data_IF_084362929784
#
_entry.id   IF_084362929784
#
_cell.length_a   1.000
_cell.length_b   1.000
_cell.length_c   1.000
_cell.angle_alpha   90.00
_cell.angle_beta   90.00
_cell.angle_gamma   90.00
#
_symmetry.space_group_name_H-M   'P 1'
#
loop_
_entity.id
_entity.type
_entity.pdbx_description
1 polymer ?
#
# COMPACT_ATOMS: atom_id res chain seq x y z
N UNK A 1 25.37 -21.82 -5.10
CA UNK A 1 24.45 -22.04 -6.08
C UNK A 1 23.18 -21.29 -5.66
N UNK A 2 23.44 -19.72 -5.74
CA UNK A 2 21.90 -19.65 -5.63
C UNK A 2 20.83 -19.45 -6.64
N UNK A 3 19.78 -19.73 -6.26
CA UNK A 3 18.67 -20.01 -7.31
C UNK A 3 18.45 -18.82 -8.93
N UNK A 4 17.94 -18.87 -9.65
CA UNK A 4 17.58 -17.83 -10.86
C UNK A 4 17.27 -16.29 -9.99
N UNK A 5 15.96 -16.86 -8.91
CA UNK A 5 15.13 -15.67 -8.39
C UNK A 5 16.20 -14.85 -7.34
N UNK A 6 18.02 -15.80 -7.08
CA UNK A 6 18.21 -14.81 -5.75
C UNK A 6 19.41 -14.27 -6.56
N UNK A 7 19.80 -14.07 -7.92
CA UNK A 7 20.14 -14.24 -8.75
C UNK A 7 19.65 -12.53 -9.26
N UNK A 8 18.42 -12.49 -9.71
CA UNK A 8 17.51 -11.44 -9.97
C UNK A 8 17.48 -10.57 -9.57
N UNK A 9 16.74 -10.79 -7.95
CA UNK A 9 16.81 -9.52 -6.76
C UNK A 9 18.33 -9.04 -6.43
N UNK A 10 19.47 -10.01 -6.86
CA UNK A 10 20.76 -9.27 -6.37
C UNK A 10 20.71 -8.62 -7.61
N UNK A 11 20.59 -8.90 -8.88
CA UNK A 11 21.14 -7.89 -9.38
C UNK A 11 19.86 -6.15 -9.49
N UNK A 12 19.28 -6.32 -9.02
CA UNK A 12 18.01 -5.80 -8.94
C UNK A 12 18.16 -4.69 -7.41
N UNK A 13 18.89 -5.36 -6.86
CA UNK A 13 19.34 -4.34 -5.11
C UNK A 13 20.60 -3.70 -5.65
N UNK A 14 21.45 -4.70 -6.29
CA UNK A 14 22.44 -3.40 -6.83
C UNK A 14 22.24 -2.54 -7.02
N UNK A 15 21.21 -2.50 -8.74
CA UNK A 15 20.73 -1.23 -9.15
C UNK A 15 20.20 -0.24 -8.57
N UNK A 16 19.27 -0.74 -7.43
CA UNK A 16 18.84 0.11 -6.47
C UNK A 16 19.24 0.95 -5.92
N UNK A 17 20.20 0.36 -5.49
CA UNK A 17 20.93 0.79 -4.45
C UNK A 17 21.93 2.02 -5.37
N UNK A 18 22.56 1.83 -6.19
CA UNK A 18 23.28 2.77 -6.82
C UNK A 18 22.97 3.81 -7.75
N UNK A 19 21.60 3.95 -8.00
CA UNK A 19 20.87 4.85 -8.79
C UNK A 19 20.32 5.92 -7.17
N UNK A 20 20.02 5.11 -5.94
CA UNK A 20 19.57 5.41 -4.37
C UNK A 20 20.86 6.76 -4.12
N UNK A 21 22.11 5.70 -4.09
CA UNK A 21 23.07 6.36 -3.60
C UNK A 21 23.24 7.98 -4.77
N UNK A 22 23.21 8.20 -5.78
CA UNK A 22 23.21 9.22 -6.90
C UNK A 22 22.01 10.28 -6.59
N UNK A 23 21.30 9.43 -6.83
CA UNK A 23 20.10 10.85 -6.07
C UNK A 23 20.48 11.11 -4.48
N UNK A 24 21.00 10.42 -3.71
CA UNK A 24 21.27 11.02 -2.49
C UNK A 24 22.36 12.50 -2.09
N UNK A 25 23.73 12.02 -3.31
CA UNK A 25 24.23 12.96 -3.44
C UNK A 25 23.85 14.42 -4.22
N UNK A 26 22.85 14.06 -5.67
CA UNK A 26 22.26 15.19 -6.15
C UNK A 26 21.64 15.89 -5.22
N UNK A 27 20.62 15.45 -4.19
CA UNK A 27 19.38 16.05 -3.27
C UNK A 27 20.95 17.21 -2.47
N UNK A 28 21.65 16.30 -1.57
CA UNK A 28 22.74 16.75 -0.97
C UNK A 28 23.57 18.20 -1.82
N UNK A 29 23.66 17.60 -3.43
CA UNK A 29 24.31 18.88 -3.86
C UNK A 29 23.19 19.84 -4.13
N UNK A 30 21.94 19.83 -4.14
CA UNK A 30 20.62 20.91 -4.32
C UNK A 30 20.75 21.65 -3.41
N UNK A 31 20.73 20.81 -1.93
CA UNK A 31 20.83 21.65 -0.91
C UNK A 31 21.52 22.63 -0.60
N UNK A 32 22.72 22.79 -1.35
CA UNK A 32 23.99 23.56 -1.45
C UNK A 32 24.21 24.47 -2.89
N UNK A 33 23.16 24.38 -3.62
CA UNK A 33 23.01 24.92 -4.28
C UNK A 33 22.36 26.48 -4.58
N UNK A 34 23.28 27.60 -4.94
CA UNK A 34 22.76 28.76 -4.32
C UNK A 34 21.75 29.58 -5.89
N UNK A 35 21.85 29.19 -6.99
CA UNK A 35 21.16 29.20 -7.90
C UNK A 35 20.03 28.76 -8.70
N UNK A 36 18.90 28.92 -8.89
CA UNK A 36 17.51 28.20 -9.90
C UNK A 36 17.98 27.29 -10.62
N UNK A 37 18.97 28.10 -11.56
CA UNK A 37 19.34 27.04 -12.72
C UNK A 37 20.32 25.58 -12.40
N UNK A 38 20.92 25.59 -11.27
CA UNK A 38 21.61 24.56 -10.44
C UNK A 38 20.39 23.27 -9.90
N UNK A 39 20.14 24.00 -9.51
CA UNK A 39 18.72 23.14 -8.89
C UNK A 39 17.95 22.88 -9.84
N UNK A 40 17.57 23.10 -10.97
CA UNK A 40 16.47 22.61 -12.11
C UNK A 40 17.65 21.94 -12.80
N UNK A 41 19.00 21.50 -13.23
CA UNK A 41 20.03 20.92 -13.45
C UNK A 41 19.92 19.15 -12.23
N UNK A 42 20.32 19.49 -10.98
CA UNK A 42 19.67 18.65 -10.06
C UNK A 42 18.82 18.08 -10.10
N UNK A 43 17.14 18.40 -10.59
CA UNK A 43 16.12 18.04 -10.54
C UNK A 43 16.08 17.33 -11.58
N UNK A 44 16.50 17.46 -12.50
CA UNK A 44 16.47 16.93 -14.20
C UNK A 44 17.21 15.52 -13.88
N UNK A 45 18.13 15.71 -13.09
CA UNK A 45 19.22 14.64 -13.28
C UNK A 45 18.59 13.58 -12.39
N UNK A 46 17.62 13.79 -11.36
CA UNK A 46 17.05 13.31 -10.38
C UNK A 46 15.77 12.42 -11.20
N UNK A 47 15.05 12.81 -11.92
CA UNK A 47 14.29 12.60 -12.95
C UNK A 47 14.71 11.69 -14.10
N UNK A 48 15.87 11.98 -14.43
CA UNK A 48 16.25 10.70 -15.26
C UNK A 48 16.64 9.44 -14.74
N UNK A 49 17.08 9.44 -13.18
CA UNK A 49 17.37 8.69 -12.87
C UNK A 49 16.49 7.45 -12.21
N UNK A 50 15.10 8.39 -11.72
CA UNK A 50 14.18 8.05 -11.35
C UNK A 50 13.29 6.84 -12.97
N UNK A 51 13.05 7.74 -13.93
CA UNK A 51 12.89 7.44 -15.48
C UNK A 51 13.03 6.06 -15.85
N UNK A 52 15.19 5.89 -15.34
CA UNK A 52 15.83 4.54 -15.44
C UNK A 52 15.33 3.74 -14.70
N UNK A 53 15.06 4.05 -13.41
CA UNK A 53 14.79 2.80 -12.76
C UNK A 53 13.41 2.00 -12.77
N UNK A 54 12.32 3.17 -13.48
CA UNK A 54 11.10 2.57 -13.87
C UNK A 54 11.23 2.03 -15.28
N UNK A 55 11.73 2.24 -16.13
CA UNK A 55 12.17 1.77 -17.33
C UNK A 55 12.58 0.47 -16.80
N UNK A 56 13.81 -0.18 -16.22
CA UNK A 56 14.54 -1.21 -15.42
C UNK A 56 13.04 -2.09 -15.13
N UNK A 57 12.36 -1.89 -14.25
CA UNK A 57 11.08 -2.40 -13.39
C UNK A 57 10.29 -3.00 -14.41
N UNK A 58 9.65 -2.07 -15.72
CA UNK A 58 8.67 -2.70 -17.33
C UNK A 58 9.38 -3.74 -17.88
N UNK A 59 10.70 -2.91 -17.70
CA UNK A 59 11.09 -4.28 -18.79
C UNK A 59 10.91 -5.62 -17.86
N UNK A 60 11.76 -5.55 -16.24
CA UNK A 60 11.61 -7.04 -15.91
C UNK A 60 9.86 -7.76 -15.82
N UNK A 61 9.56 -6.74 -15.57
CA UNK A 61 7.51 -6.77 -15.46
C UNK A 61 7.39 -7.95 -16.51
N UNK A 62 7.94 -7.38 -17.90
CA UNK A 62 7.22 -7.86 -18.88
C UNK A 62 8.62 -9.34 -19.70
N UNK A 63 9.05 -9.49 -18.97
CA UNK A 63 10.28 -10.78 -18.87
C UNK A 63 10.17 -11.65 -17.89
N UNK A 64 9.48 -11.40 -16.92
CA UNK A 64 9.59 -12.37 -15.68
C UNK A 64 7.99 -11.95 -14.75
N UNK A 65 6.96 -12.09 -15.31
CA UNK A 65 5.62 -11.57 -14.62
C UNK A 65 4.96 -12.25 -13.50
N UNK A 66 5.44 -13.50 -13.82
CA UNK A 66 5.49 -14.72 -12.24
C UNK A 66 6.10 -14.37 -11.42
N UNK A 67 7.31 -13.63 -11.67
CA UNK A 67 8.37 -13.65 -10.85
C UNK A 67 7.77 -12.76 -9.26
N UNK A 68 7.92 -13.04 -8.20
CA UNK A 68 7.85 -11.91 -6.47
C UNK A 68 8.19 -10.30 -7.14
N UNK A 69 9.41 -9.97 -7.76
CA UNK A 69 9.51 -9.06 -7.59
C UNK A 69 9.10 -8.41 -8.56
N UNK A 70 8.35 -9.00 -9.90
CA UNK A 70 7.35 -8.46 -10.09
C UNK A 70 5.93 -7.86 -9.81
N UNK A 71 5.53 -9.10 -8.46
CA UNK A 71 4.61 -8.35 -8.20
C UNK A 71 4.60 -7.29 -7.25
N UNK A 72 6.01 -6.90 -6.16
CA UNK A 72 6.72 -6.36 -5.61
C UNK A 72 6.44 -4.91 -6.58
N UNK A 73 6.92 -5.03 -7.72
CA UNK A 73 6.96 -3.25 -8.13
C UNK A 73 5.69 -3.10 -8.74
N UNK A 74 4.56 -3.97 -8.94
CA UNK A 74 3.41 -3.46 -8.65
C UNK A 74 3.21 -2.61 -7.41
N UNK A 75 3.51 -3.36 -6.26
CA UNK A 75 3.33 -2.74 -5.15
C UNK A 75 4.15 -1.62 -4.91
N UNK A 76 5.10 -1.18 -5.74
CA UNK A 76 5.65 -0.01 -5.41
C UNK A 76 5.28 1.63 -6.58
N UNK A 77 4.61 0.80 -7.52
CA UNK A 77 3.68 1.58 -8.73
C UNK A 77 2.56 2.63 -8.20
N UNK A 78 2.91 4.07 -8.07
CA UNK A 78 2.10 4.56 -7.73
C UNK A 78 0.13 4.90 -9.12
N UNK A 79 -0.94 4.93 -9.12
CA UNK A 79 -1.19 5.30 -9.92
C UNK A 79 -0.82 6.67 -11.21
N UNK A 80 -0.87 6.28 -12.00
CA UNK A 80 -0.53 7.71 -13.04
C UNK A 80 -1.55 7.73 -13.68
N UNK A 81 -1.97 9.42 -12.55
CA UNK A 81 -3.21 10.53 -13.26
C UNK A 81 -3.39 10.98 -14.71
N UNK A 82 -4.32 10.61 -15.26
CA UNK A 82 -4.28 11.26 -16.54
C UNK A 82 -4.03 12.68 -16.72
N UNK A 83 -3.40 13.00 -17.60
CA UNK A 83 -3.47 14.44 -18.47
C UNK A 83 -4.66 15.68 -18.23
N UNK A 84 -4.51 16.40 -17.97
CA UNK A 84 -5.79 17.48 -17.67
C UNK A 84 -6.71 17.69 -19.23
N UNK A 85 -6.65 17.12 -19.81
CA UNK A 85 -7.33 16.95 -20.93
C UNK A 85 -8.01 15.82 -21.37
N UNK A 86 -7.72 14.73 -20.20
CA UNK A 86 -8.32 13.56 -20.17
C UNK A 86 -9.79 13.78 -18.80
N UNK A 87 -9.18 14.52 -18.16
CA UNK A 87 -10.18 14.89 -17.25
C UNK A 87 -12.10 15.27 -17.55
N UNK A 88 -13.14 15.40 -16.97
CA UNK A 88 -14.00 15.88 -17.41
C UNK A 88 -13.84 17.47 -17.61
N UNK A 89 -14.50 18.13 -18.67
CA UNK A 89 -14.58 19.46 -19.36
C UNK A 89 -13.23 19.42 -19.58
N UNK A 90 -12.49 18.67 -20.20
CA UNK A 90 -10.50 18.97 -20.35
C UNK A 90 -9.75 19.69 -19.78
N UNK A 91 -10.07 19.97 -18.71
CA UNK A 91 -9.59 20.75 -17.58
C UNK A 91 -8.76 20.10 -16.67
N UNK A 92 -7.49 20.43 -15.95
CA UNK A 92 -7.66 19.85 -14.46
C UNK A 92 -8.21 20.14 -13.40
N UNK A 93 -9.39 18.38 -13.21
CA UNK A 93 -10.09 18.21 -11.99
C UNK A 93 -9.27 18.00 -10.75
N UNK A 94 -9.19 18.10 -9.57
CA UNK A 94 -8.75 17.90 -8.54
C UNK A 94 -9.75 16.29 -7.86
N UNK A 95 -10.79 16.58 -7.83
CA UNK A 95 -11.74 15.44 -7.25
C UNK A 95 -12.15 14.56 -8.39
N UNK A 96 -11.92 14.30 -9.71
CA UNK A 96 -11.13 13.57 -10.69
C UNK A 96 -10.15 12.72 -10.40
N UNK A 97 -8.58 13.63 -10.11
CA UNK A 97 -7.58 13.39 -10.26
C UNK A 97 -7.43 12.12 -8.82
N UNK A 98 -7.95 12.85 -7.80
CA UNK A 98 -8.32 11.78 -6.40
C UNK A 98 -8.76 11.05 -6.18
N UNK A 99 -10.57 10.64 -7.10
CA UNK A 99 -11.14 9.98 -7.47
C UNK A 99 -10.53 8.63 -8.01
N UNK A 100 -9.92 8.80 -9.07
CA UNK A 100 -8.75 8.22 -9.86
C UNK A 100 -7.94 7.72 -9.64
N UNK A 101 -6.66 8.29 -8.41
CA UNK A 101 -5.95 7.43 -7.86
C UNK A 101 -6.51 6.71 -6.62
N UNK A 102 -7.79 6.96 -5.76
CA UNK A 102 -8.22 6.36 -4.87
C UNK A 102 -8.45 4.72 -5.52
N UNK A 103 -9.07 5.47 -6.53
CA UNK A 103 -9.85 3.45 -7.07
C UNK A 103 -8.68 2.76 -7.85
N UNK A 104 -7.60 3.23 -8.75
CA UNK A 104 -6.62 2.67 -9.18
C UNK A 104 -5.54 2.24 -8.36
N UNK A 105 -5.47 2.01 -7.40
CA UNK A 105 -4.76 2.45 -6.30
C UNK A 105 -3.92 1.34 -6.20
N UNK A 106 -4.95 0.32 -6.29
CA UNK A 106 -4.33 -1.27 -6.06
C UNK A 106 -4.87 -1.83 -7.35
N UNK A 107 -4.38 -1.24 -8.82
CA UNK A 107 -4.20 -1.87 -9.37
C UNK A 107 -3.43 -3.27 -10.24
N UNK A 108 -3.18 -4.14 -10.37
CA UNK A 108 -2.34 -4.72 -10.99
C UNK A 108 -1.88 -5.96 -9.35
N UNK A 109 -2.09 -5.27 -8.50
CA UNK A 109 -2.10 -6.20 -7.45
C UNK A 109 -2.92 -7.28 -7.25
N UNK A 110 -2.40 -8.54 -6.55
CA UNK A 110 -3.31 -9.67 -6.43
C UNK A 110 -2.95 -9.68 -5.22
N UNK A 111 -4.48 -9.28 -4.45
CA UNK A 111 -4.62 -10.05 -2.97
C UNK A 111 -4.88 -11.63 -2.31
N UNK A 112 -4.21 -12.31 -3.53
CA UNK A 112 -4.09 -13.49 -3.16
C UNK A 112 -2.69 -14.48 -3.21
N UNK A 113 -1.92 -13.54 -2.94
CA UNK A 113 -0.52 -13.36 -3.79
C UNK A 113 0.00 -13.85 -2.45
N UNK A 114 0.24 -14.83 -1.31
CA UNK A 114 0.57 -14.69 -0.17
C UNK A 114 1.90 -14.34 0.30
N UNK A 115 3.04 -14.34 -0.93
CA UNK A 115 4.07 -14.16 -0.61
C UNK A 115 4.73 -12.86 -0.52
N UNK A 116 3.91 -12.00 -0.88
CA UNK A 116 3.62 -10.56 -1.29
C UNK A 116 3.86 -10.24 0.77
N UNK A 117 3.10 -10.98 1.71
CA UNK A 117 2.73 -10.66 3.03
C UNK A 117 4.60 -10.67 3.35
N UNK A 118 5.41 -11.50 3.08
CA UNK A 118 6.42 -11.65 3.51
C UNK A 118 7.57 -10.07 2.89
N UNK A 119 7.12 -9.40 2.37
CA UNK A 119 7.87 -8.08 1.75
C UNK A 119 7.47 -7.25 2.75
N UNK A 120 8.36 -6.35 2.44
CA UNK A 120 8.52 -4.86 3.74
C UNK A 120 7.69 -4.12 2.33
N UNK A 121 6.89 -4.08 2.29
CA UNK A 121 6.27 -3.22 0.73
C UNK A 121 4.67 -3.42 1.25
N UNK A 122 4.09 -4.47 1.15
CA UNK A 122 2.84 -4.41 1.44
C UNK A 122 2.06 -3.98 2.63
N UNK A 123 2.46 -3.80 3.95
CA UNK A 123 1.94 -3.26 4.93
C UNK A 123 1.84 -2.00 4.95
N UNK A 124 3.18 -1.30 4.51
CA UNK A 124 3.38 0.69 4.47
C UNK A 124 2.39 1.28 2.85
N UNK A 125 2.35 0.06 2.20
CA UNK A 125 0.79 0.46 1.13
C UNK A 125 -0.89 0.43 1.33
N UNK A 126 -0.52 -0.74 2.56
CA UNK A 126 -1.63 -0.57 3.25
C UNK A 126 -2.35 0.55 4.43
N UNK A 127 -1.47 0.42 5.05
CA UNK A 127 -1.32 1.94 5.59
C UNK A 127 -1.68 2.82 5.44
N UNK A 128 -0.49 3.24 3.91
CA UNK A 128 -1.11 4.45 3.43
C UNK A 128 -2.52 4.92 2.48
N UNK A 129 -3.10 3.44 2.06
CA UNK A 129 -4.73 4.08 1.97
C UNK A 129 -5.09 3.96 2.97
N UNK A 130 -5.40 2.95 3.86
CA UNK A 130 -6.33 3.53 4.84
C UNK A 130 -6.11 4.87 5.79
N UNK A 131 -4.47 5.06 5.87
CA UNK A 131 -4.17 6.36 6.55
C UNK A 131 -4.47 7.81 5.96
N UNK A 132 -3.77 8.18 4.60
CA UNK A 132 -3.99 9.36 4.03
C UNK A 132 -4.56 9.10 2.54
N UNK A 133 -5.61 7.99 2.57
CA UNK A 133 -5.78 7.96 1.04
C UNK A 133 -7.07 8.10 1.03
N UNK A 134 -7.75 7.05 1.93
CA UNK A 134 -9.48 7.03 1.87
C UNK A 134 -9.71 7.83 2.95
N UNK A 135 -11.32 8.42 2.35
CA UNK A 135 -12.06 9.50 3.61
C UNK A 135 -11.88 8.83 5.38
N UNK A 136 -11.72 9.55 6.14
CA UNK A 136 -11.44 8.83 7.78
C UNK A 136 -12.40 8.98 8.32
N UNK A 137 -13.87 8.66 7.48
CA UNK A 137 -15.63 8.36 8.55
C UNK A 137 -15.68 7.11 8.03
N UNK A 138 -16.14 6.55 9.31
CA UNK A 138 -16.07 5.09 9.18
C UNK A 138 -17.22 4.47 8.09
N UNK A 139 -17.95 4.92 7.75
CA UNK A 139 -18.60 4.03 6.88
C UNK A 139 -17.65 4.12 4.96
N UNK A 140 -17.18 4.83 4.71
CA UNK A 140 -16.21 4.55 3.47
C UNK A 140 -15.19 3.52 4.26
N UNK A 141 -14.53 3.80 5.25
CA UNK A 141 -13.36 2.46 5.45
C UNK A 141 -14.17 1.31 5.56
N UNK A 142 -15.24 0.99 6.38
CA UNK A 142 -16.22 -0.12 6.19
C UNK A 142 -16.49 -0.82 4.73
N UNK A 143 -16.91 0.22 4.12
CA UNK A 143 -16.84 -0.30 2.36
C UNK A 143 -15.86 -0.38 1.56
N UNK A 144 -14.18 0.23 2.10
CA UNK A 144 -13.23 -0.18 1.21
C UNK A 144 -12.25 -1.28 2.01
N UNK A 145 -12.51 -1.40 3.47
CA UNK A 145 -11.93 -2.68 4.09
C UNK A 145 -12.76 -4.48 3.78
N UNK A 146 -14.31 -3.93 3.72
CA UNK A 146 -14.67 -5.12 2.75
C UNK A 146 -14.37 -5.00 1.91
N UNK A 147 -13.88 -4.16 0.57
CA UNK A 147 -13.49 -4.84 -0.91
C UNK A 147 -12.45 -5.54 -1.08
N UNK A 148 -11.42 -4.81 0.00
CA UNK A 148 -9.98 -5.93 0.32
C UNK A 148 -10.07 -7.07 0.86
N UNK A 149 -10.87 -7.70 1.90
CA UNK A 149 -11.34 -8.77 2.65
C UNK A 149 -11.74 -9.53 1.57
N UNK A 150 -13.06 -8.99 0.58
CA UNK A 150 -13.39 -9.58 -0.76
C UNK A 150 -12.55 -10.65 -1.58
N UNK A 151 -11.88 -9.28 -1.72
CA UNK A 151 -10.63 -9.58 -2.85
C UNK A 151 -9.51 -10.86 -2.33
N UNK A 152 -9.52 -10.98 -1.04
CA UNK A 152 -8.47 -11.99 -0.77
C UNK A 152 -9.31 -12.68 0.08
N UNK A 153 -10.14 -13.11 -0.55
CA UNK A 153 -11.36 -14.24 0.19
C UNK A 153 -10.58 -15.52 -0.17
N UNK A 154 -9.99 -15.11 -1.77
CA UNK A 154 -9.58 -16.88 -2.10
C UNK A 154 -8.90 -17.47 -1.56
N UNK A 155 -7.66 -16.60 -0.79
CA UNK A 155 -6.55 -17.03 -0.34
C UNK A 155 -6.45 -16.95 1.62
N UNK A 156 -6.64 -17.93 2.22
CA UNK A 156 -7.10 -17.71 3.59
C UNK A 156 -5.61 -16.64 4.46
N UNK A 157 -5.09 -17.48 4.14
CA UNK A 157 -3.50 -16.25 4.73
C UNK A 157 -3.43 -14.77 4.76
N UNK A 158 -3.83 -14.66 3.08
CA UNK A 158 -4.21 -13.15 2.96
C UNK A 158 -5.42 -12.52 3.37
N UNK A 159 -6.12 -12.90 3.39
CA UNK A 159 -7.50 -12.83 4.01
C UNK A 159 -7.48 -12.47 5.61
N UNK A 160 -6.84 -13.57 6.67
CA UNK A 160 -6.64 -13.61 7.82
C UNK A 160 -5.32 -12.40 7.97
N UNK A 161 -4.18 -12.28 7.12
CA UNK A 161 -3.53 -11.26 7.04
C UNK A 161 -4.22 -9.73 7.11
N UNK A 162 -5.13 -9.42 5.81
CA UNK A 162 -5.65 -7.80 5.85
C UNK A 162 -6.74 -8.09 7.02
N UNK A 163 -7.69 -9.15 7.73
CA UNK A 163 -8.60 -8.96 9.08
C UNK A 163 -8.01 -8.34 9.88
N UNK A 164 -6.55 -9.23 10.42
CA UNK A 164 -5.87 -8.76 11.26
C UNK A 164 -5.41 -7.10 11.29
N UNK A 165 -4.78 -6.98 10.52
CA UNK A 165 -4.45 -5.61 10.03
C UNK A 165 -5.39 -4.76 10.34
N UNK A 166 -6.59 -4.67 9.78
CA UNK A 166 -7.87 -3.93 9.84
C UNK A 166 -8.18 -4.22 11.21
N UNK A 167 -8.10 -5.04 12.26
CA UNK A 167 -8.57 -5.35 13.34
C UNK A 167 -7.98 -4.62 14.46
N UNK A 168 -6.49 -4.92 14.46
CA UNK A 168 -5.35 -3.98 15.05
C UNK A 168 -5.31 -1.99 14.98
N UNK A 169 -5.58 -2.33 13.72
CA UNK A 169 -5.97 -0.72 13.64
C UNK A 169 -7.28 -0.10 14.01
N UNK A 170 -8.22 -0.78 13.95
CA UNK A 170 -9.67 -0.06 14.72
C UNK A 170 -9.88 -0.13 15.99
N UNK A 171 -8.98 -1.38 16.53
CA UNK A 171 -9.75 -1.67 18.00
C UNK A 171 -8.87 -0.06 19.00
N UNK A 172 -7.99 0.10 18.66
CA UNK A 172 -7.25 1.30 19.00
C UNK A 172 -7.66 2.71 18.26
N UNK A 173 -8.39 3.19 17.57
CA UNK A 173 -8.60 3.85 16.48
C UNK A 173 -8.16 5.44 16.83
N UNK A 174 -7.99 5.87 15.72
CA UNK A 174 -6.84 7.63 16.05
C UNK A 174 -8.18 8.49 16.26
N UNK A 175 -9.20 8.09 15.05
CA UNK A 175 -10.24 8.96 15.11
C UNK A 175 -11.52 8.56 16.16
N UNK A 176 -12.51 9.54 16.73
CA UNK A 176 -14.08 9.21 16.93
C UNK A 176 -14.62 8.61 16.12
N UNK A 177 -15.25 7.60 16.63
CA UNK A 177 -16.20 6.95 15.54
C UNK A 177 -15.84 6.26 14.39
N UNK A 178 -14.51 5.70 14.77
CA UNK A 178 -13.99 4.76 13.80
C UNK A 178 -14.10 3.15 14.47
N UNK A 179 -14.17 3.40 15.90
CA UNK A 179 -14.65 2.29 16.47
C UNK A 179 -15.64 1.30 15.80
N UNK A 180 -16.39 1.99 15.17
CA UNK A 180 -17.67 1.03 14.15
C UNK A 180 -16.85 0.34 13.30
N UNK A 181 -15.77 0.60 12.72
CA UNK A 181 -15.05 -0.07 11.86
C UNK A 181 -14.72 -1.60 12.08
N UNK A 182 -14.44 -1.35 13.37
CA UNK A 182 -13.63 -2.43 14.32
C UNK A 182 -15.38 -3.36 14.48
N UNK A 183 -16.22 -3.16 15.17
CA UNK A 183 -17.70 -3.61 15.47
C UNK A 183 -17.77 -3.96 14.59
N UNK A 184 -17.83 -3.68 13.11
CA UNK A 184 -18.38 -4.16 11.80
C UNK A 184 -17.48 -5.36 11.22
N UNK A 185 -16.57 -5.07 11.96
CA UNK A 185 -15.40 -6.37 10.93
C UNK A 185 -15.28 -7.54 12.10
N UNK A 186 -15.69 -7.68 13.53
CA UNK A 186 -16.25 -8.20 14.48
C UNK A 186 -18.04 -8.97 14.30
N UNK A 187 -18.43 -8.32 14.09
CA UNK A 187 -20.23 -9.25 13.42
C UNK A 187 -19.87 -9.38 12.67
N UNK A 188 -19.65 -9.12 11.38
CA UNK A 188 -19.49 -9.65 10.07
C UNK A 188 -18.79 -11.04 9.98
N UNK A 189 -17.29 -10.95 9.95
CA UNK A 189 -16.05 -11.79 9.74
C UNK A 189 -16.11 -12.88 10.68
N UNK A 190 -17.38 -13.00 11.48
CA UNK A 190 -17.35 -13.63 13.21
C UNK A 190 -16.13 -14.04 13.53
N UNK A 191 -15.44 -13.68 14.56
CA UNK A 191 -14.19 -13.94 15.28
C UNK A 191 -13.75 -15.25 15.47
N UNK A 192 -14.21 -16.64 14.34
CA UNK A 192 -13.81 -17.76 14.66
C UNK A 192 -12.11 -17.82 14.47
N UNK A 193 -11.42 -16.65 13.63
CA UNK A 193 -10.33 -16.03 13.27
C UNK A 193 -9.55 -15.77 14.75
N UNK A 194 -10.06 -14.55 15.04
CA UNK A 194 -9.63 -14.08 16.77
C UNK A 194 -8.95 -14.93 17.74
N UNK A 195 -9.13 -16.26 17.82
CA UNK A 195 -8.40 -17.27 18.64
C UNK A 195 -7.01 -17.27 18.86
N UNK A 196 -6.19 -16.96 17.76
CA UNK A 196 -5.19 -16.98 17.41
C UNK A 196 -4.63 -15.33 17.61
N UNK A 197 -5.38 -14.11 17.83
CA UNK A 197 -4.66 -13.26 17.91
C UNK A 197 -4.88 -12.67 19.31
N UNK A 198 -3.74 -12.91 20.34
CA UNK A 198 -2.99 -12.56 21.75
C UNK A 198 -4.81 -12.50 22.52
N UNK A 199 -4.75 -13.11 23.42
CA UNK A 199 -5.18 -13.41 24.63
C UNK A 199 -5.93 -12.16 25.56
N UNK A 200 -6.40 -11.28 25.02
CA UNK A 200 -6.45 -10.27 25.50
C UNK A 200 -7.92 -9.13 25.37
N UNK A 201 -8.63 -10.33 24.10
CA UNK A 201 -10.19 -9.72 24.00
C UNK A 201 -11.12 -10.88 25.18
N UNK A 202 -11.57 -10.08 26.10
CA UNK A 202 -12.38 -10.40 27.27
C UNK A 202 -13.95 -10.54 26.82
N UNK A 203 -15.29 -11.15 26.47
CA UNK A 203 -15.85 -11.23 26.18
C UNK A 203 -16.64 -10.94 28.13
N UNK A 204 -17.48 -10.10 28.23
CA UNK A 204 -17.97 -8.97 28.96
C UNK A 204 -19.77 -9.70 28.59
N UNK A 205 -20.28 -10.60 28.68
CA UNK A 205 -21.98 -10.98 28.93
C UNK A 205 -22.68 -10.23 30.03
N UNK A 206 -22.78 -9.39 30.08
CA UNK A 206 -23.68 -8.62 30.75
C UNK A 206 -25.12 -8.13 30.27
N UNK A 207 -26.81 -8.61 30.83
CA UNK A 207 -27.92 -7.51 30.79
C UNK A 207 -28.03 -8.39 29.19
N UNK A 208 -27.58 -8.78 28.11
CA UNK A 208 -27.70 -9.00 26.95
C UNK A 208 -26.97 -8.43 26.15
N UNK A 209 -26.30 -7.04 26.38
CA UNK A 209 -25.61 -6.65 25.36
C UNK A 209 -23.82 -7.27 25.68
N UNK A 210 -23.35 -7.18 24.52
CA UNK A 210 -21.88 -7.27 24.57
C UNK A 210 -21.18 -6.28 25.09
N UNK A 211 -19.88 -6.57 25.93
CA UNK A 211 -18.83 -5.54 26.30
C UNK A 211 -17.76 -6.04 25.47
N UNK A 212 -16.99 -5.07 24.84
CA UNK A 212 -15.89 -5.69 24.80
C UNK A 212 -14.57 -5.00 25.58
N UNK A 213 -14.14 -5.71 26.09
CA UNK A 213 -13.11 -5.43 27.67
C UNK A 213 -11.72 -5.92 26.55
N UNK A 214 -11.27 -4.85 26.16
CA UNK A 214 -9.70 -4.85 25.57
C UNK A 214 -8.45 -4.70 27.23
N UNK A 215 -7.76 -5.63 27.25
CA UNK A 215 -6.86 -5.08 28.05
C UNK A 215 -5.24 -5.17 27.14
#
# INVERSE_FOLDING_TARGET
>A
NGSSDNTLFSTYQKKSMDIGKQIAQLRNAGAQAKTPSANDSINNKIRTLNLEMLTYRNAFQKEHPAHLLSAVFNLLKDPEIPPAAKHPGGKYDSTYAYQYYKTHYWDGISFTDERLMRTPVLQPRFDRYFNNILPQMSDSLIVYADQILKASKPNEEMFKYFLSSLTDKYVNPQYMGQDAVFVHLFEKYKIQHFRHINARVHHVYTDGNVWLVVF
#
